data_IF_378549943148
#
_entry.id   IF_378549943148
#
_cell.length_a   1.000
_cell.length_b   1.000
_cell.length_c   1.000
_cell.angle_alpha   90.00
_cell.angle_beta   90.00
_cell.angle_gamma   90.00
#
_symmetry.space_group_name_H-M   'P 1'
#
loop_
_entity.id
_entity.type
_entity.pdbx_description
1 polymer ?
#
# COMPACT_ATOMS: atom_id res chain seq x y z
N UNK A 1 -36.87 -71.31 -28.13
CA UNK A 1 -35.91 -70.51 -27.48
C UNK A 1 -34.97 -69.42 -27.98
N UNK A 2 -35.57 -68.44 -27.00
CA UNK A 2 -34.73 -66.94 -27.37
C UNK A 2 -33.86 -66.42 -26.19
N UNK A 3 -32.98 -66.45 -25.94
CA UNK A 3 -32.10 -65.63 -25.15
C UNK A 3 -32.39 -64.78 -24.56
N UNK A 4 -32.91 -63.87 -23.29
CA UNK A 4 -32.72 -62.09 -22.95
C UNK A 4 -31.69 -62.49 -22.21
N UNK A 5 -30.64 -61.41 -23.00
CA UNK A 5 -29.53 -61.00 -22.63
C UNK A 5 -30.24 -59.95 -21.44
N UNK A 6 -29.73 -59.72 -20.21
CA UNK A 6 -29.56 -58.48 -19.65
C UNK A 6 -28.34 -58.19 -19.62
N UNK A 7 -28.30 -57.12 -20.14
CA UNK A 7 -27.25 -55.42 -20.21
C UNK A 7 -27.19 -55.36 -18.44
N UNK A 8 -26.61 -55.35 -18.07
CA UNK A 8 -26.13 -54.40 -16.57
C UNK A 8 -25.32 -53.62 -16.99
N UNK A 9 -25.99 -51.93 -16.96
CA UNK A 9 -25.19 -50.60 -17.38
C UNK A 9 -24.49 -50.33 -15.97
N UNK A 10 -23.42 -50.15 -16.07
CA UNK A 10 -22.58 -49.81 -14.99
C UNK A 10 -22.40 -48.40 -14.56
N UNK A 11 -23.04 -47.63 -14.36
CA UNK A 11 -22.56 -46.57 -13.86
C UNK A 11 -21.77 -45.87 -13.38
N UNK A 12 -20.71 -46.22 -13.62
CA UNK A 12 -19.57 -45.26 -13.30
C UNK A 12 -19.32 -43.97 -12.81
N UNK A 13 -20.10 -43.59 -11.62
CA UNK A 13 -20.11 -42.31 -10.76
C UNK A 13 -18.61 -41.93 -10.34
N UNK A 14 -18.15 -41.15 -11.40
CA UNK A 14 -16.69 -40.98 -11.16
C UNK A 14 -17.13 -39.24 -9.81
N UNK A 15 -17.16 -39.78 -9.00
CA UNK A 15 -17.16 -38.91 -7.28
C UNK A 15 -16.44 -38.03 -7.87
N UNK A 16 -15.88 -36.95 -8.45
CA UNK A 16 -14.91 -35.75 -7.95
C UNK A 16 -14.64 -35.49 -6.53
N UNK A 17 -13.77 -36.19 -6.13
CA UNK A 17 -12.78 -36.34 -4.61
C UNK A 17 -12.51 -34.55 -4.51
N UNK A 18 -13.39 -33.78 -4.02
CA UNK A 18 -12.83 -32.40 -3.75
C UNK A 18 -12.01 -33.02 -2.32
N UNK A 19 -11.05 -32.44 -2.38
CA UNK A 19 -10.03 -32.69 -1.02
C UNK A 19 -10.66 -31.86 -0.28
N UNK A 20 -11.01 -32.23 0.74
CA UNK A 20 -12.00 -32.05 1.99
C UNK A 20 -10.70 -31.48 2.90
N UNK A 21 -9.88 -30.51 2.85
CA UNK A 21 -9.16 -29.65 3.94
C UNK A 21 -9.97 -29.32 5.05
N UNK A 22 -9.75 -30.59 5.95
CA UNK A 22 -10.69 -30.56 7.35
C UNK A 22 -12.04 -29.50 8.07
N UNK A 23 -12.47 -29.55 6.94
CA UNK A 23 -13.81 -28.28 6.77
C UNK A 23 -12.97 -26.79 6.87
N UNK A 24 -12.18 -26.37 6.30
CA UNK A 24 -11.80 -25.07 5.61
C UNK A 24 -12.00 -25.16 4.07
N UNK A 25 -12.55 -23.98 3.93
CA UNK A 25 -12.79 -23.67 2.49
C UNK A 25 -11.81 -22.45 2.20
N UNK A 26 -11.54 -22.16 0.77
CA UNK A 26 -10.61 -20.67 0.40
C UNK A 26 -11.13 -20.18 -0.36
N UNK A 27 -11.56 -18.86 -0.61
CA UNK A 27 -11.51 -17.95 -1.70
C UNK A 27 -10.76 -18.04 -2.83
N UNK A 28 -9.50 -18.13 -2.84
CA UNK A 28 -8.50 -18.61 -3.65
C UNK A 28 -6.85 -19.27 -2.60
N UNK A 29 -6.41 -20.19 -3.33
CA UNK A 29 -5.02 -20.45 -2.84
C UNK A 29 -3.76 -19.79 -3.68
N UNK A 30 -4.52 -19.23 -4.20
CA UNK A 30 -3.25 -18.13 -5.44
C UNK A 30 -4.44 -17.10 -5.83
N UNK A 31 -3.80 -16.20 -4.71
CA UNK A 31 -4.02 -14.45 -5.08
C UNK A 31 -3.03 -13.54 -5.44
N UNK A 32 -3.58 -12.52 -6.72
CA UNK A 32 -2.65 -12.17 -7.49
C UNK A 32 -3.14 -10.67 -7.13
N UNK A 33 -2.12 -9.63 -6.99
CA UNK A 33 -2.94 -8.43 -7.64
C UNK A 33 -1.90 -7.67 -8.99
N UNK A 34 -2.08 -7.07 -9.60
CA UNK A 34 -1.57 -6.05 -10.17
C UNK A 34 -1.66 -4.48 -10.15
N UNK A 35 -0.93 -4.15 -9.71
CA UNK A 35 -0.99 -2.99 -9.25
C UNK A 35 -0.32 -1.43 -9.52
N UNK A 36 -0.89 -0.88 -10.42
CA UNK A 36 -0.19 0.27 -10.90
C UNK A 36 -0.22 1.63 -9.73
N UNK A 37 0.80 1.99 -8.87
CA UNK A 37 0.97 2.83 -7.62
C UNK A 37 1.77 3.63 -8.01
N UNK A 38 1.91 4.92 -7.19
CA UNK A 38 2.72 5.96 -7.02
C UNK A 38 3.86 5.16 -5.58
N UNK A 39 5.06 5.24 -6.18
CA UNK A 39 6.15 4.84 -5.54
C UNK A 39 6.66 5.51 -4.59
N UNK A 40 6.55 7.05 -5.09
CA UNK A 40 7.14 7.80 -3.97
C UNK A 40 6.64 8.57 -2.83
N UNK A 41 5.40 7.19 -2.50
CA UNK A 41 4.68 6.89 -1.19
C UNK A 41 5.17 6.78 -0.10
N UNK A 42 5.67 7.03 0.95
CA UNK A 42 6.57 5.78 1.68
C UNK A 42 5.49 5.08 2.92
N UNK A 43 4.67 5.28 2.64
CA UNK A 43 3.77 4.54 3.39
C UNK A 43 2.72 3.53 2.63
N UNK A 44 3.13 3.34 1.52
CA UNK A 44 2.65 2.44 0.33
C UNK A 44 2.38 0.96 0.52
N UNK A 45 1.46 0.52 1.08
CA UNK A 45 1.35 -0.69 0.78
C UNK A 45 0.40 -2.04 0.10
N UNK A 46 0.39 -3.01 -0.73
CA UNK A 46 -0.43 -3.22 -1.74
C UNK A 46 -0.97 -4.47 -1.22
N UNK A 47 -1.67 -4.46 -0.70
CA UNK A 47 -3.08 -5.60 -0.38
C UNK A 47 -3.44 -6.74 -1.03
N UNK A 48 -3.68 -7.71 -0.72
CA UNK A 48 -3.86 -8.90 -1.84
C UNK A 48 -4.46 -9.94 -0.58
N UNK A 49 -5.49 -9.90 -0.25
CA UNK A 49 -6.84 -10.79 0.52
C UNK A 49 -7.08 -12.09 -0.09
N UNK A 50 -6.43 -13.25 0.65
CA UNK A 50 -7.36 -14.49 0.62
C UNK A 50 -8.46 -14.50 2.04
N UNK A 51 -10.27 -15.21 1.97
CA UNK A 51 -10.79 -15.31 2.71
C UNK A 51 -11.24 -17.25 3.05
N UNK A 52 -10.97 -17.08 4.59
CA UNK A 52 -10.52 -18.39 4.79
C UNK A 52 -12.48 -18.76 5.25
N UNK A 53 -12.99 -19.47 5.20
CA UNK A 53 -14.34 -19.99 5.52
C UNK A 53 -14.26 -21.25 6.57
N UNK A 54 -14.93 -21.71 7.71
CA UNK A 54 -14.80 -23.17 8.50
C UNK A 54 -16.38 -23.29 7.89
N UNK A 55 -16.38 -24.71 7.38
CA UNK A 55 -17.14 -25.17 6.61
C UNK A 55 -17.58 -26.31 7.67
N UNK A 56 -16.64 -26.51 8.40
CA UNK A 56 -16.83 -28.04 9.31
C UNK A 56 -17.45 -27.62 10.80
N UNK A 57 -17.88 -27.97 11.63
CA UNK A 57 -18.79 -28.03 12.88
C UNK A 57 -17.61 -27.56 14.11
N UNK A 58 -16.80 -27.60 13.82
CA UNK A 58 -16.26 -27.35 15.42
C UNK A 58 -15.31 -25.54 15.11
N UNK A 59 -14.82 -25.19 16.31
CA UNK A 59 -14.07 -23.81 16.05
C UNK A 59 -12.79 -24.17 15.31
N UNK A 60 -12.56 -23.67 14.21
CA UNK A 60 -11.00 -23.48 13.61
C UNK A 60 -10.26 -22.81 14.54
N UNK A 61 -8.84 -23.42 15.19
CA UNK A 61 -7.41 -22.40 15.35
C UNK A 61 -6.74 -22.58 14.50
N UNK A 62 -6.11 -21.67 14.01
CA UNK A 62 -5.32 -21.29 12.74
C UNK A 62 -3.78 -20.71 12.81
N UNK A 63 -3.09 -21.40 12.77
CA UNK A 63 -1.34 -21.17 12.53
C UNK A 63 -0.86 -20.55 11.09
N UNK A 64 -0.41 -19.73 10.68
CA UNK A 64 0.35 -19.23 9.69
C UNK A 64 1.67 -19.42 9.90
N UNK A 65 2.60 -19.46 8.57
CA UNK A 65 4.21 -19.26 8.87
C UNK A 65 4.33 -18.91 7.92
N UNK A 66 5.00 -17.65 7.49
CA UNK A 66 5.45 -17.29 6.20
C UNK A 66 7.11 -18.66 5.89
N UNK A 67 6.88 -18.36 4.36
CA UNK A 67 7.65 -18.69 3.57
C UNK A 67 8.49 -17.43 3.36
N UNK A 68 9.93 -17.62 2.51
CA UNK A 68 10.35 -16.87 2.17
C UNK A 68 9.92 -15.77 0.94
N UNK A 69 10.08 -14.58 0.73
CA UNK A 69 9.99 -13.70 -0.09
C UNK A 69 10.68 -14.00 -1.21
N UNK A 70 10.17 -14.40 -2.19
CA UNK A 70 10.74 -13.97 -4.02
C UNK A 70 10.52 -12.87 -4.57
N UNK A 71 11.32 -11.90 -4.85
CA UNK A 71 11.26 -10.31 -5.31
C UNK A 71 12.14 -9.45 -5.01
N UNK A 72 12.18 -8.26 -5.37
CA UNK A 72 13.09 -6.99 -5.29
C UNK A 72 13.73 -7.39 -3.35
N UNK A 73 14.85 -7.40 -3.58
CA UNK A 73 15.42 -7.38 -2.18
C UNK A 73 14.71 -6.15 -1.02
N UNK A 74 14.81 -5.04 -1.69
CA UNK A 74 14.30 -3.79 -0.97
C UNK A 74 12.72 -4.31 -0.41
N UNK A 75 11.51 -5.19 -1.00
CA UNK A 75 10.62 -5.23 -0.30
C UNK A 75 10.40 -6.08 1.28
N UNK A 76 9.06 -5.83 1.79
CA UNK A 76 8.72 -5.63 2.57
C UNK A 76 7.61 -6.67 2.53
N UNK A 77 7.04 -7.56 3.70
CA UNK A 77 5.71 -7.98 3.58
C UNK A 77 5.30 -7.78 5.24
N UNK A 78 4.01 -7.64 5.15
CA UNK A 78 3.00 -7.68 6.39
C UNK A 78 1.98 -8.86 6.09
N UNK A 79 1.88 -9.30 7.32
CA UNK A 79 0.61 -10.75 7.47
C UNK A 79 -0.70 -10.08 8.12
N UNK A 80 -2.04 -9.95 8.33
CA UNK A 80 -3.13 -9.41 8.25
C UNK A 80 -3.69 -10.69 8.37
N UNK A 81 -4.70 -11.48 10.25
CA UNK A 81 -5.56 -11.88 10.26
C UNK A 81 -6.25 -11.53 10.97
N UNK A 82 -7.43 -12.08 11.58
CA UNK A 82 -8.46 -11.78 12.33
C UNK A 82 -7.89 -11.00 13.41
N UNK A 83 -6.64 -11.08 14.09
CA UNK A 83 -6.23 -10.88 15.53
C UNK A 83 -5.71 -9.62 15.46
N UNK A 84 -4.21 -9.80 14.73
CA UNK A 84 -3.75 -8.52 14.53
C UNK A 84 -3.21 -8.85 13.09
N UNK A 85 -2.25 -7.72 12.75
CA UNK A 85 -0.95 -7.22 11.91
C UNK A 85 0.12 -7.75 11.87
N UNK A 86 0.72 -8.43 11.36
CA UNK A 86 2.17 -8.93 12.28
C UNK A 86 3.61 -8.82 11.10
N UNK A 87 4.10 -7.65 11.10
CA UNK A 87 5.41 -7.01 10.47
C UNK A 87 6.78 -7.84 10.11
N UNK A 88 7.22 -7.63 9.40
CA UNK A 88 7.89 -8.44 8.37
C UNK A 88 9.22 -9.46 9.36
N UNK A 89 9.17 -9.05 10.46
CA UNK A 89 10.23 -9.80 11.67
C UNK A 89 9.41 -10.95 11.79
N UNK A 90 8.19 -11.37 11.91
CA UNK A 90 7.51 -12.15 12.44
C UNK A 90 7.21 -13.67 11.50
N UNK A 91 7.69 -14.57 11.58
CA UNK A 91 7.64 -15.55 10.48
C UNK A 91 5.99 -16.14 11.11
N UNK A 92 5.42 -16.49 11.89
CA UNK A 92 4.30 -16.99 12.27
C UNK A 92 3.33 -16.34 13.52
N UNK A 93 1.95 -16.66 13.53
CA UNK A 93 1.41 -15.97 14.70
C UNK A 93 1.62 -17.32 15.54
N UNK A 94 2.73 -18.32 15.83
CA UNK A 94 2.95 -18.86 16.62
C UNK A 94 4.49 -19.26 16.60
N UNK A 95 5.03 -17.99 17.44
CA UNK A 95 6.85 -18.06 17.30
C UNK A 95 6.93 -18.08 18.57
N UNK A 96 7.94 -19.44 19.36
CA UNK A 96 8.48 -19.70 20.67
C UNK A 96 9.43 -18.59 21.08
N UNK A 97 10.06 -18.22 20.24
CA UNK A 97 11.33 -17.15 20.05
C UNK A 97 10.99 -15.93 20.57
N UNK A 98 9.91 -15.54 19.87
CA UNK A 98 9.06 -14.00 19.93
C UNK A 98 7.86 -14.55 21.27
N UNK A 99 7.75 -15.28 22.43
CA UNK A 99 6.90 -15.67 22.95
C UNK A 99 5.20 -15.18 22.95
N UNK A 100 5.01 -15.66 20.99
CA UNK A 100 3.62 -15.13 20.53
C UNK A 100 3.09 -16.91 20.30
N UNK A 101 1.97 -16.69 20.70
CA UNK A 101 1.14 -18.17 20.15
C UNK A 101 -0.53 -17.78 20.22
N UNK A 102 -0.57 -16.78 19.29
CA UNK A 102 -1.91 -16.13 19.11
C UNK A 102 -2.77 -17.10 17.29
N UNK A 103 -3.35 -18.05 17.82
CA UNK A 103 -3.81 -18.46 16.63
C UNK A 103 -5.00 -18.12 16.43
N UNK A 104 -5.42 -17.50 15.00
CA UNK A 104 -6.82 -17.09 14.51
C UNK A 104 -7.86 -17.85 15.06
N UNK A 105 -9.03 -17.09 15.41
CA UNK A 105 -9.92 -18.23 15.21
C UNK A 105 -10.92 -18.15 14.62
N UNK A 106 -11.32 -18.89 14.31
CA UNK A 106 -13.04 -19.14 12.90
C UNK A 106 -14.04 -19.90 13.57
N UNK A 107 -15.02 -19.23 14.03
CA UNK A 107 -16.09 -20.02 14.43
C UNK A 107 -16.97 -21.11 13.31
N UNK A 108 -17.58 -22.15 13.25
CA UNK A 108 -18.14 -22.62 12.23
C UNK A 108 -19.34 -21.82 11.38
N UNK A 109 -19.11 -22.11 10.64
CA UNK A 109 -20.14 -21.16 9.43
C UNK A 109 -19.46 -19.22 9.27
N UNK A 110 -18.11 -19.17 10.00
CA UNK A 110 -17.35 -18.21 9.91
C UNK A 110 -16.56 -17.74 8.76
N UNK A 111 -16.14 -17.11 8.75
CA UNK A 111 -15.15 -15.99 8.06
C UNK A 111 -13.76 -15.36 8.32
N UNK A 112 -12.88 -15.56 7.89
CA UNK A 112 -11.63 -15.15 8.39
C UNK A 112 -10.47 -14.51 6.61
N UNK A 113 -10.07 -12.92 7.43
CA UNK A 113 -9.34 -13.00 6.00
C UNK A 113 -7.99 -12.84 6.20
N UNK A 114 -7.43 -13.40 5.53
CA UNK A 114 -5.59 -13.79 5.95
C UNK A 114 -5.31 -12.76 4.70
N UNK A 115 -4.56 -11.53 4.89
CA UNK A 115 -4.25 -10.69 4.10
C UNK A 115 -2.76 -10.52 3.75
N UNK A 116 -1.95 -10.46 2.48
CA UNK A 116 -0.57 -10.31 2.92
C UNK A 116 -0.49 -8.83 1.96
N UNK A 117 -0.13 -7.70 2.89
CA UNK A 117 0.79 -6.88 2.45
C UNK A 117 2.28 -6.72 1.96
N UNK A 118 1.88 -6.19 0.49
CA UNK A 118 3.40 -5.75 0.06
C UNK A 118 4.05 -4.62 0.21
N UNK A 119 5.09 -4.57 0.43
CA UNK A 119 5.98 -2.76 0.97
C UNK A 119 6.66 -2.74 0.05
N UNK A 120 6.65 -2.29 -0.86
CA UNK A 120 7.22 -2.20 -1.87
C UNK A 120 8.78 -1.52 -1.77
N UNK A 121 8.60 -0.30 -0.75
CA UNK A 121 9.72 0.69 -0.43
C UNK A 121 10.56 1.75 -2.16
N UNK A 122 9.67 2.05 -2.65
CA UNK A 122 9.91 2.43 -3.64
C UNK A 122 10.30 2.29 -4.93
N UNK A 123 10.21 0.88 -4.77
CA UNK A 123 10.69 -0.38 -6.03
C UNK A 123 9.61 -1.40 -6.74
N UNK A 124 9.56 -0.72 -7.92
CA UNK A 124 8.70 -1.58 -8.80
C UNK A 124 9.60 -2.74 -8.76
N UNK A 125 8.27 -4.19 -9.23
CA UNK A 125 8.73 -5.25 -9.26
C UNK A 125 7.11 -6.10 -9.18
N UNK A 126 8.17 -7.76 -9.25
CA UNK A 126 7.32 -9.24 -9.09
C UNK A 126 7.77 -9.73 -7.55
N UNK A 127 6.41 -9.74 -6.79
CA UNK A 127 6.82 -10.37 -5.35
C UNK A 127 6.12 -11.36 -5.60
N UNK A 128 6.31 -12.53 -4.81
CA UNK A 128 5.79 -13.91 -4.53
C UNK A 128 6.46 -14.52 -3.09
N UNK A 129 5.04 -15.07 -2.51
CA UNK A 129 5.36 -15.39 -1.22
C UNK A 129 4.56 -16.43 -0.58
N UNK A 130 4.64 -17.43 0.06
CA UNK A 130 3.32 -18.07 0.85
C UNK A 130 3.54 -18.56 1.72
N UNK A 131 2.64 -18.59 2.22
CA UNK A 131 1.65 -18.72 3.67
C UNK A 131 1.79 -20.67 4.27
N UNK A 132 2.18 -20.93 4.85
CA UNK A 132 1.87 -22.30 5.53
C UNK A 132 0.78 -22.64 6.56
N UNK A 133 -0.85 -23.04 6.21
CA UNK A 133 -1.80 -23.00 7.08
C UNK A 133 -1.53 -24.13 8.06
N UNK A 134 -1.59 -24.31 9.63
CA UNK A 134 -1.88 -25.24 9.99
C UNK A 134 -3.02 -25.80 11.00
N UNK A 135 -3.07 -26.16 11.85
CA UNK A 135 -4.39 -26.18 12.53
C UNK A 135 -3.57 -26.00 14.54
N UNK A 136 -4.14 -25.52 15.19
CA UNK A 136 -3.33 -25.31 16.35
C UNK A 136 -2.99 -26.57 17.39
N UNK A 137 -3.71 -27.62 16.93
CA UNK A 137 -3.67 -28.28 17.53
C UNK A 137 -2.36 -29.69 16.72
N UNK A 138 -2.14 -29.46 15.71
CA UNK A 138 -1.46 -29.98 15.04
C UNK A 138 -0.29 -29.20 14.17
N UNK A 139 0.31 -27.93 15.25
CA UNK A 139 1.18 -26.98 14.63
C UNK A 139 2.25 -27.88 13.09
N UNK A 140 2.67 -28.71 13.49
CA UNK A 140 3.30 -29.26 12.29
C UNK A 140 3.20 -30.00 11.22
N UNK A 141 1.46 -29.94 10.78
CA UNK A 141 1.06 -30.13 10.04
C UNK A 141 0.27 -29.22 8.93
N UNK A 142 1.14 -28.98 7.71
CA UNK A 142 0.24 -28.20 6.93
C UNK A 142 -0.68 -28.69 6.33
N UNK A 143 -1.80 -27.86 6.27
CA UNK A 143 -3.57 -27.87 6.29
C UNK A 143 -3.35 -27.11 4.75
N UNK A 144 -3.03 -26.40 4.47
CA UNK A 144 -2.99 -25.73 3.15
C UNK A 144 -1.49 -24.94 3.17
N UNK A 145 -1.38 -24.57 1.53
CA UNK A 145 -0.26 -23.54 1.40
C UNK A 145 -1.30 -22.48 0.58
N UNK A 146 -1.23 -20.90 0.91
CA UNK A 146 -1.66 -19.72 0.25
C UNK A 146 -0.26 -18.84 -0.75
N UNK A 147 -0.77 -18.54 -1.88
CA UNK A 147 0.14 -18.33 -2.62
C UNK A 147 -0.20 -16.83 -2.26
N UNK A 148 0.46 -15.77 -2.46
CA UNK A 148 0.58 -14.25 -2.62
C UNK A 148 1.20 -13.83 -3.86
N UNK A 149 1.08 -13.41 -4.87
CA UNK A 149 1.39 -12.30 -5.94
C UNK A 149 1.41 -10.90 -6.30
N UNK A 150 2.15 -9.70 -5.92
CA UNK A 150 2.28 -8.62 -6.35
C UNK A 150 2.75 -8.15 -7.60
N UNK A 151 2.16 -7.75 -8.36
CA UNK A 151 2.73 -6.97 -9.79
C UNK A 151 3.03 -5.71 -9.39
N UNK A 152 3.95 -5.28 -9.11
CA UNK A 152 3.55 -3.59 -8.78
C UNK A 152 4.84 -2.98 -9.94
N UNK A 153 3.39 -2.01 -10.60
CA UNK A 153 3.94 -0.90 -11.84
C UNK A 153 4.29 0.17 -11.04
N UNK A 154 5.21 1.03 -11.71
CA UNK A 154 5.32 2.68 -11.29
C UNK A 154 4.39 3.19 -12.44
N UNK A 155 3.58 3.77 -11.68
CA UNK A 155 2.62 4.93 -12.28
C UNK A 155 3.49 5.90 -12.33
N UNK A 156 3.69 6.83 -13.16
CA UNK A 156 4.03 7.81 -13.41
C UNK A 156 2.95 8.56 -12.83
N UNK A 157 2.68 9.16 -11.72
CA UNK A 157 1.81 10.33 -11.53
C UNK A 157 2.91 11.57 -12.14
N UNK A 158 2.05 12.19 -13.51
CA UNK A 158 2.61 12.85 -13.58
C UNK A 158 2.54 14.51 -12.15
N UNK A 159 4.08 14.43 -11.44
CA UNK A 159 4.86 15.26 -11.61
C UNK A 159 5.60 15.10 -12.50
N UNK A 160 5.30 15.85 -13.59
CA UNK A 160 6.51 16.17 -14.89
C UNK A 160 7.37 16.80 -13.59
N UNK A 161 8.71 16.31 -13.27
CA UNK A 161 9.87 16.45 -13.19
C UNK A 161 10.12 17.26 -14.47
N UNK A 162 9.76 18.86 -14.56
CA UNK A 162 9.97 19.54 -15.20
C UNK A 162 11.65 19.63 -14.51
N UNK A 163 12.22 19.05 -15.65
CA UNK A 163 13.75 18.82 -15.53
C UNK A 163 14.15 20.01 -14.23
N UNK A 164 14.69 19.59 -13.49
CA UNK A 164 14.72 20.59 -12.21
C UNK A 164 15.75 22.14 -12.43
N UNK A 165 15.19 22.78 -12.95
CA UNK A 165 15.62 24.25 -12.73
C UNK A 165 15.44 24.77 -11.82
N UNK A 166 16.47 24.76 -10.68
CA UNK A 166 15.98 25.27 -9.54
C UNK A 166 15.56 26.32 -9.29
N UNK A 167 14.07 26.51 -9.62
CA UNK A 167 13.32 27.64 -9.05
C UNK A 167 13.59 27.82 -7.53
N UNK A 168 14.08 29.02 -6.97
CA UNK A 168 14.18 29.38 -5.53
C UNK A 168 13.53 30.72 -5.73
N UNK A 169 12.98 31.11 -4.46
CA UNK A 169 13.03 32.20 -3.92
C UNK A 169 13.95 33.27 -3.30
N UNK A 170 14.67 34.30 -3.65
CA UNK A 170 15.36 34.80 -3.31
C UNK A 170 15.26 36.47 -3.17
N UNK A 171 15.49 37.43 -2.28
CA UNK A 171 16.21 36.67 -1.33
C UNK A 171 15.85 35.64 -0.17
N UNK A 172 16.40 35.13 0.77
CA UNK A 172 15.66 33.97 1.84
C UNK A 172 16.63 33.77 3.28
N UNK A 173 16.10 34.39 3.75
CA UNK A 173 14.88 35.40 4.39
C UNK A 173 15.33 36.22 3.28
N UNK A 174 13.80 36.48 3.73
CA UNK A 174 13.31 38.35 3.35
C UNK A 174 12.80 39.52 3.98
N UNK A 175 12.99 40.29 3.43
CA UNK A 175 12.59 41.46 4.58
C UNK A 175 11.15 42.33 3.76
N UNK A 176 11.16 43.18 2.54
CA UNK A 176 10.33 43.71 2.15
C UNK A 176 9.94 42.90 0.86
N UNK A 177 10.13 41.74 0.35
CA UNK A 177 9.82 41.35 -0.90
C UNK A 177 10.74 40.09 -1.57
N UNK A 178 10.25 39.03 -2.12
CA UNK A 178 11.00 38.10 -2.66
C UNK A 178 11.03 37.99 -4.19
N UNK A 179 11.48 37.44 -5.03
CA UNK A 179 11.88 37.07 -6.54
C UNK A 179 11.87 35.36 -6.89
N UNK A 180 11.63 35.34 -7.76
CA UNK A 180 11.64 33.89 -8.24
C UNK A 180 12.64 34.05 -10.02
N UNK A 181 13.68 32.93 -9.12
CA UNK A 181 14.99 33.10 -10.40
C UNK A 181 14.48 32.56 -11.66
N UNK A 182 12.42 31.78 -11.80
CA UNK A 182 12.73 31.53 -13.14
C UNK A 182 10.90 31.42 -12.76
N UNK A 183 10.28 31.50 -13.81
CA UNK A 183 8.40 31.51 -13.90
C UNK A 183 7.90 30.72 -15.30
N UNK A 184 8.47 29.26 -15.23
CA UNK A 184 8.13 28.72 -16.48
C UNK A 184 6.74 28.21 -16.40
N UNK A 185 5.54 28.67 -17.28
CA UNK A 185 4.44 27.81 -16.90
C UNK A 185 3.75 28.62 -15.73
N UNK A 186 4.12 29.41 -14.83
CA UNK A 186 3.32 30.10 -13.64
C UNK A 186 2.29 30.96 -14.41
N UNK A 187 1.49 31.07 -14.16
CA UNK A 187 0.54 32.59 -14.13
C UNK A 187 0.04 33.27 -12.96
N UNK A 188 -0.20 33.30 -11.76
CA UNK A 188 0.12 33.71 -10.36
C UNK A 188 0.73 32.59 -9.72
N UNK A 189 0.93 33.46 -8.61
CA UNK A 189 1.59 33.10 -6.82
C UNK A 189 0.32 33.10 -6.09
N UNK A 190 0.31 32.20 -5.05
CA UNK A 190 -0.30 31.84 -3.76
C UNK A 190 0.24 32.66 -2.34
N UNK A 191 0.93 33.63 -1.78
CA UNK A 191 1.37 33.54 -0.22
C UNK A 191 0.21 32.57 0.55
N UNK A 192 0.55 31.58 1.49
CA UNK A 192 -0.14 31.44 2.90
C UNK A 192 0.63 31.62 3.68
N UNK A 193 -0.11 31.67 4.75
CA UNK A 193 0.87 31.30 6.22
C UNK A 193 0.88 30.07 6.30
N UNK A 194 1.82 29.64 7.81
CA UNK A 194 1.48 28.15 7.70
C UNK A 194 0.30 27.42 8.33
N UNK A 195 -0.94 28.19 8.50
CA UNK A 195 -2.28 27.58 8.64
C UNK A 195 -2.76 27.40 7.31
N UNK A 196 -2.20 27.58 6.39
CA UNK A 196 -2.58 27.74 4.62
C UNK A 196 -3.90 28.64 4.68
N UNK A 197 -3.78 29.92 5.45
CA UNK A 197 -4.86 31.52 5.23
C UNK A 197 -3.65 31.55 4.14
N UNK A 198 -4.59 32.30 3.15
CA UNK A 198 -4.38 33.12 1.91
C UNK A 198 -4.10 34.24 2.50
N UNK A 199 -2.83 34.99 2.38
CA UNK A 199 -2.42 35.77 2.90
C UNK A 199 -2.27 36.85 1.63
N UNK A 200 -1.75 36.65 0.74
CA UNK A 200 -1.35 37.55 -0.80
C UNK A 200 -1.69 36.77 -1.85
N UNK A 201 -1.87 37.44 -3.33
CA UNK A 201 -1.89 36.77 -4.54
C UNK A 201 -1.06 37.96 -5.49
N UNK A 202 -0.41 37.44 -6.25
CA UNK A 202 0.19 38.19 -6.83
C UNK A 202 -0.11 36.94 -8.38
N UNK A 203 -0.16 38.02 -9.80
CA UNK A 203 -0.21 37.78 -10.73
C UNK A 203 1.59 37.47 -11.28
N UNK A 204 1.89 36.05 -12.03
CA UNK A 204 3.75 36.02 -12.15
C UNK A 204 3.83 37.05 -13.66
N UNK A 205 4.90 37.57 -13.19
CA UNK A 205 5.65 38.17 -14.30
C UNK A 205 7.31 38.55 -14.04
N UNK A 206 7.99 37.85 -15.22
CA UNK A 206 9.61 37.46 -15.22
C UNK A 206 10.18 38.73 -14.68
N UNK A 207 11.31 38.39 -13.82
CA UNK A 207 11.87 39.56 -12.56
C UNK A 207 10.86 40.16 -12.08
N UNK A 208 9.72 39.41 -11.98
CA UNK A 208 8.72 40.34 -10.63
C UNK A 208 9.22 40.27 -9.35
N UNK A 209 8.61 41.39 -8.43
CA UNK A 209 9.10 41.19 -7.15
C UNK A 209 7.68 41.67 -6.39
N UNK A 210 7.71 40.54 -5.73
CA UNK A 210 6.44 39.85 -4.66
C UNK A 210 6.76 40.86 -3.48
N UNK A 211 5.91 41.59 -2.93
CA UNK A 211 6.17 42.61 -1.69
C UNK A 211 5.58 41.72 -0.67
N UNK A 212 6.31 41.77 0.77
CA UNK A 212 5.74 41.08 1.98
C UNK A 212 5.65 41.63 2.88
N UNK A 213 6.16 42.93 2.74
CA UNK A 213 5.53 44.74 4.01
C UNK A 213 4.10 44.26 4.35
N UNK A 214 4.23 44.62 5.86
CA UNK A 214 2.75 44.35 6.52
C UNK A 214 2.31 43.22 6.72
N UNK A 215 3.15 42.65 6.37
CA UNK A 215 3.35 41.11 7.09
C UNK A 215 3.62 40.94 8.48
N UNK A 216 3.47 40.29 9.15
CA UNK A 216 4.46 39.68 10.47
C UNK A 216 5.45 39.17 10.25
N UNK A 217 6.28 38.89 10.80
CA UNK A 217 7.92 38.04 11.02
C UNK A 217 7.02 36.03 11.36
N UNK A 218 7.88 35.72 10.23
CA UNK A 218 7.57 34.14 10.34
C UNK A 218 7.99 33.63 9.04
N UNK A 219 7.20 32.63 8.77
CA UNK A 219 7.65 31.43 7.63
C UNK A 219 6.21 31.53 7.34
N UNK A 220 5.66 31.86 5.52
CA UNK A 220 5.43 31.62 4.55
C UNK A 220 5.18 30.79 3.52
N UNK A 221 4.38 30.63 3.08
CA UNK A 221 4.12 29.14 1.62
C UNK A 221 4.17 29.90 0.35
N UNK A 222 4.91 30.25 -0.81
CA UNK A 222 4.41 29.98 -2.32
C UNK A 222 3.99 29.47 -2.65
N UNK A 223 2.98 29.38 -2.96
CA UNK A 223 2.41 28.28 -4.37
C UNK A 223 2.64 29.08 -5.81
N UNK A 224 2.87 28.63 -6.47
CA UNK A 224 3.11 28.66 -7.81
C UNK A 224 2.18 28.10 -8.57
N UNK A 225 0.93 28.74 -9.02
CA UNK A 225 0.24 28.18 -9.94
C UNK A 225 0.23 28.49 -11.26
N UNK A 226 -0.68 27.44 -11.92
CA UNK A 226 -1.30 27.50 -13.37
C UNK A 226 -2.73 27.47 -13.38
N UNK A 227 -3.66 27.76 -13.68
CA UNK A 227 -4.78 28.32 -14.11
C UNK A 227 -5.40 27.21 -14.50
N UNK A 228 -4.70 25.91 -15.47
CA UNK A 228 -5.27 24.71 -16.05
C UNK A 228 -4.59 23.66 -15.30
N UNK A 229 -3.39 23.70 -15.01
CA UNK A 229 -3.01 22.75 -13.97
C UNK A 229 -2.64 22.71 -12.58
N UNK A 230 -3.34 24.11 -12.00
CA UNK A 230 -3.94 23.68 -10.15
C UNK A 230 -2.12 24.76 -10.12
N UNK A 231 -2.00 24.27 -8.49
CA UNK A 231 -0.49 24.32 -7.82
C UNK A 231 0.39 23.81 -8.59
N UNK A 232 1.43 24.27 -8.88
CA UNK A 232 2.46 23.10 -9.79
C UNK A 232 3.44 23.21 -8.72
N UNK A 233 4.26 23.84 -7.82
CA UNK A 233 5.18 23.71 -6.50
C UNK A 233 4.69 24.54 -5.54
N UNK A 234 5.18 24.31 -4.18
CA UNK A 234 5.18 25.32 -3.40
C UNK A 234 6.47 25.82 -2.67
N UNK A 235 6.86 26.54 -2.50
CA UNK A 235 8.65 27.37 -1.91
C UNK A 235 8.06 28.01 -0.43
N UNK A 236 8.97 27.79 0.21
CA UNK A 236 9.12 28.13 1.70
C UNK A 236 10.31 29.59 1.70
N UNK A 237 9.09 30.54 2.09
CA UNK A 237 9.91 32.02 2.50
C UNK A 237 9.94 32.40 3.89
N UNK A 238 11.03 32.62 4.55
CA UNK A 238 11.17 33.09 5.71
C UNK A 238 11.43 34.68 5.23
N UNK A 239 9.92 35.21 6.54
CA UNK A 239 10.13 36.56 6.68
C UNK A 239 10.72 36.84 7.79
N UNK A 240 11.71 37.90 7.48
CA UNK A 240 12.31 38.57 8.95
C UNK A 240 12.31 40.04 8.37
N UNK A 241 11.82 40.76 9.53
CA UNK A 241 12.14 42.46 9.55
C UNK A 241 13.35 42.78 9.71
N UNK A 242 13.78 44.14 10.17
CA UNK A 242 15.14 44.37 10.69
C UNK A 242 14.80 44.84 11.81
N UNK A 243 14.97 43.80 12.82
CA UNK A 243 15.33 44.28 14.19
C UNK A 243 16.05 45.52 14.60
N UNK A 244 15.75 46.99 15.07
CA UNK A 244 16.65 48.30 15.30
C UNK A 244 17.80 47.53 16.38
#
# INVERSE_FOLDING_TARGET
MKHNLLFAFFLVFSLACVAQTGGLTFSSTNAKKDAPVDLTDPFLDVQVPITITNTGKDTAKIIWRRLSLNGPSKWGTRVCDNNNCYDEIVSSNLDPKLRLNEPFVIAPGKKADLIMYFLPYGTAGTGKISLHLAFAAKPDTVIASLNYEANIRSIATSTRDIQQANVQLFPNPSTDYFQINRLDNIDHLILYNVLGRKMREYTAQEGGRYRLTGLPDGIYLVALVNDQKGVLRTLRVQKKGLRP
#
